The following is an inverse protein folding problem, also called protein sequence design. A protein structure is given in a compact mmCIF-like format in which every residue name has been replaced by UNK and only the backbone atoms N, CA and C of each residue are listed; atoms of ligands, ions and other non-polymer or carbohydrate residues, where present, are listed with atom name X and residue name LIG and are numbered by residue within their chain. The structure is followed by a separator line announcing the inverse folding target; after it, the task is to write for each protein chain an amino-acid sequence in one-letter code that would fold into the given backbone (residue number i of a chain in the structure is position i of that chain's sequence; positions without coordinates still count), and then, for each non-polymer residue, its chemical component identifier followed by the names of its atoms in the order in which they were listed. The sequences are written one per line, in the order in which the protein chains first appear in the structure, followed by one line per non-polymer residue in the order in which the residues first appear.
data_IF_267819911329
#
_entry.id   IF_267819911329
#
_cell.length_a   1.000
_cell.length_b   1.000
_cell.length_c   1.000
_cell.angle_alpha   90.00
_cell.angle_beta   90.00
_cell.angle_gamma   90.00
#
_symmetry.space_group_name_H-M   'P 1'
#
loop_
_entity.id
_entity.type
_entity.pdbx_description
1 polymer ?
#
# COMPACT_ATOMS: atom_id res chain seq x y z
N UNK A 1 -1.70 15.90 -25.43
CA UNK A 1 -0.94 15.79 -24.31
C UNK A 1 -0.52 14.44 -23.50
N UNK A 2 0.66 14.22 -23.26
CA UNK A 2 0.86 12.83 -22.43
C UNK A 2 0.04 13.17 -21.07
N UNK A 3 -0.70 12.29 -20.80
CA UNK A 3 -1.27 12.02 -19.74
C UNK A 3 -0.22 11.70 -18.55
N UNK A 4 -0.18 12.88 -17.48
CA UNK A 4 0.87 12.73 -16.35
C UNK A 4 0.56 11.71 -15.22
N UNK A 5 1.38 10.65 -15.12
CA UNK A 5 1.12 9.15 -14.51
C UNK A 5 1.66 9.43 -12.99
N UNK A 6 1.63 8.88 -12.10
CA UNK A 6 2.29 8.63 -10.57
C UNK A 6 2.05 7.31 -10.05
N UNK A 7 3.04 6.65 -9.45
CA UNK A 7 3.08 5.76 -9.04
C UNK A 7 3.45 5.68 -7.55
N UNK A 8 2.32 5.15 -7.19
CA UNK A 8 2.79 5.11 -5.21
C UNK A 8 2.56 3.51 -4.71
N UNK A 9 3.84 3.21 -4.45
CA UNK A 9 4.05 1.88 -3.83
C UNK A 9 4.13 0.99 -2.51
N UNK A 10 3.06 0.61 -2.14
CA UNK A 10 3.74 -0.07 -0.57
C UNK A 10 3.55 -1.59 0.22
N UNK A 11 3.28 -2.24 0.97
CA UNK A 11 2.36 -3.25 1.45
C UNK A 11 1.36 -3.73 1.19
N UNK A 12 0.53 -2.56 2.04
CA UNK A 12 -0.50 -1.83 2.21
C UNK A 12 -1.07 -3.10 3.23
N UNK A 13 -0.91 -3.60 4.14
CA UNK A 13 -1.26 -4.99 5.63
C UNK A 13 -2.25 -4.00 6.76
N UNK A 14 -3.02 -3.57 6.60
CA UNK A 14 -3.95 -3.27 5.48
C UNK A 14 -3.60 -1.75 4.78
N UNK A 15 -3.96 -1.56 3.63
CA UNK A 15 -4.19 -0.31 3.15
C UNK A 15 -5.16 0.68 4.30
N UNK A 16 -5.25 1.72 4.52
CA UNK A 16 -4.83 2.67 5.62
C UNK A 16 -5.68 4.44 5.31
N UNK A 17 -5.72 5.10 6.21
CA UNK A 17 -6.71 6.60 5.61
C UNK A 17 -4.84 7.23 5.56
N UNK A 18 -3.78 7.01 5.93
CA UNK A 18 -2.85 7.89 5.19
C UNK A 18 -2.18 7.45 3.97
N UNK A 19 -2.28 6.07 3.07
CA UNK A 19 -2.43 5.85 2.41
C UNK A 19 -3.43 6.75 1.56
N UNK A 20 -4.87 6.66 1.57
CA UNK A 20 -5.65 7.51 1.29
C UNK A 20 -5.23 9.04 0.82
N UNK A 21 -4.91 9.84 1.62
CA UNK A 21 -4.12 11.33 1.86
C UNK A 21 -2.87 11.32 0.97
N UNK A 22 -2.09 10.18 0.62
CA UNK A 22 -1.28 10.24 -0.57
C UNK A 22 -1.94 10.61 -1.56
N UNK A 23 -2.85 9.21 -2.25
CA UNK A 23 -3.85 9.67 -3.34
C UNK A 23 -4.58 10.74 -3.49
N UNK A 24 -5.27 11.14 -2.65
CA UNK A 24 -5.38 12.45 -2.61
C UNK A 24 -5.15 13.41 -3.23
N UNK A 25 -3.72 13.79 -2.36
CA UNK A 25 -2.52 14.71 -2.42
C UNK A 25 -2.08 14.57 -4.32
N UNK A 26 -2.13 13.78 -4.51
CA UNK A 26 -1.40 13.03 -6.04
C UNK A 26 -2.53 13.28 -7.03
N UNK A 27 -3.82 12.99 -6.79
CA UNK A 27 -5.19 13.62 -7.86
C UNK A 27 -4.88 15.09 -8.02
N UNK A 28 -4.33 15.88 -7.56
CA UNK A 28 -4.61 17.31 -7.81
C UNK A 28 -3.41 17.30 -9.32
N UNK A 29 -2.79 16.55 -9.57
CA UNK A 29 -1.52 17.05 -9.56
C UNK A 29 -1.62 16.02 -11.02
N UNK A 30 -1.81 14.53 -11.13
CA UNK A 30 -1.63 13.62 -12.07
C UNK A 30 -3.56 12.82 -12.34
N UNK A 31 -3.24 12.40 -13.90
CA UNK A 31 -4.74 12.32 -14.32
C UNK A 31 -4.64 10.40 -14.27
N UNK A 32 -3.88 10.32 -13.75
CA UNK A 32 -3.48 7.93 -13.19
C UNK A 32 -2.70 8.15 -12.39
N UNK A 33 -3.37 7.12 -11.66
CA UNK A 33 -2.44 6.89 -10.48
C UNK A 33 -2.14 5.43 -10.11
N UNK A 34 -1.26 4.91 -10.39
CA UNK A 34 -0.49 3.67 -10.52
C UNK A 34 -0.54 3.21 -8.65
N UNK A 35 -0.81 2.30 -8.24
CA UNK A 35 -1.20 1.61 -6.67
C UNK A 35 -0.27 0.26 -6.97
N UNK A 36 1.27 0.25 -6.53
CA UNK A 36 1.96 -0.74 -7.40
C UNK A 36 1.80 -1.76 -5.12
N UNK A 37 1.25 -2.64 -5.35
CA UNK A 37 1.24 -3.80 -4.12
C UNK A 37 2.49 -4.35 -3.99
N UNK A 38 3.62 -3.81 -2.98
CA UNK A 38 4.63 -4.73 -3.15
C UNK A 38 4.57 -6.14 -2.43
N UNK A 39 5.39 -7.20 -2.33
CA UNK A 39 5.39 -8.53 -1.87
C UNK A 39 4.39 -9.10 -2.33
N UNK A 40 4.12 -9.25 -4.10
CA UNK A 40 2.72 -9.58 -4.20
C UNK A 40 2.78 -10.97 -3.80
N UNK A 41 3.68 -11.67 -3.94
CA UNK A 41 4.21 -13.72 -3.71
C UNK A 41 4.49 -13.42 -2.19
N UNK A 42 3.41 -13.99 -1.51
CA UNK A 42 3.87 -14.33 -0.03
C UNK A 42 4.55 -15.11 0.74
N UNK A 43 4.71 -16.29 -0.34
CA UNK A 43 4.93 -17.44 -0.67
C UNK A 43 7.00 -17.50 -0.61
N UNK A 44 7.40 -16.25 -1.24
CA UNK A 44 8.87 -15.91 -1.52
C UNK A 44 9.07 -14.02 -1.13
N UNK A 45 8.48 -14.01 0.64
CA UNK A 45 9.28 -13.43 0.88
C UNK A 45 11.05 -13.07 1.69
N UNK A 46 11.53 -11.94 0.62
CA UNK A 46 12.81 -11.66 1.28
C UNK A 46 13.25 -10.78 2.74
N UNK A 47 13.81 -11.31 2.97
CA UNK A 47 14.50 -10.42 4.69
C UNK A 47 15.42 -9.26 3.61
N UNK A 48 14.85 -7.95 4.39
CA UNK A 48 15.69 -6.39 3.84
C UNK A 48 16.78 -6.28 4.98
N UNK A 49 17.95 -5.98 5.06
CA UNK A 49 18.46 -5.00 6.18
C UNK A 49 18.09 -3.78 6.44
N UNK A 50 17.44 -2.80 5.63
CA UNK A 50 16.75 -1.77 6.16
C UNK A 50 15.61 -2.33 7.40
N UNK A 51 14.75 -3.49 7.36
CA UNK A 51 13.43 -3.65 7.87
C UNK A 51 13.18 -5.63 7.93
N UNK A 52 14.12 -5.68 9.21
CA UNK A 52 14.03 -7.12 9.54
C UNK A 52 12.76 -7.86 9.53
N UNK A 53 11.71 -7.63 9.60
CA UNK A 53 10.15 -7.50 10.16
C UNK A 53 9.26 -7.66 8.99
N UNK A 54 9.40 -7.39 8.11
CA UNK A 54 8.86 -7.21 6.99
C UNK A 54 8.40 -8.40 5.87
N UNK A 55 8.94 -9.59 6.12
CA UNK A 55 9.39 -11.23 5.66
C UNK A 55 8.25 -11.58 6.69
N UNK A 56 7.95 -11.24 7.57
CA UNK A 56 7.00 -12.46 8.70
C UNK A 56 5.73 -11.93 8.29
N UNK A 57 5.15 -13.44 8.53
CA UNK A 57 3.62 -13.77 8.20
C UNK A 57 3.27 -12.95 9.07
N UNK A 58 2.95 -12.66 9.68
CA UNK A 58 2.36 -11.38 11.25
C UNK A 58 2.43 -10.58 10.54
N UNK A 59 3.69 -9.77 9.77
CA UNK A 59 3.39 -8.84 9.13
C UNK A 59 2.94 -8.67 7.81
N UNK A 60 2.27 -10.24 7.54
CA UNK A 60 1.53 -10.13 5.69
C UNK A 60 0.27 -11.16 5.96
N UNK A 61 -0.41 -10.84 6.56
CA UNK A 61 -1.56 -11.72 6.57
C UNK A 61 -2.29 -11.26 5.42
N UNK A 62 -2.42 -10.45 5.13
CA UNK A 62 -3.31 -10.38 3.89
C UNK A 62 -2.65 -10.48 2.44
N UNK A 63 -3.72 -11.50 1.84
CA UNK A 63 -2.66 -11.90 0.29
C UNK A 63 -2.81 -10.87 -0.57
N UNK A 64 -2.28 -11.24 -1.61
CA UNK A 64 -2.35 -9.83 -2.67
C UNK A 64 -3.72 -9.55 -3.36
N UNK A 65 -4.49 -10.74 -3.39
CA UNK A 65 -5.94 -10.15 -4.22
C UNK A 65 -6.62 -9.46 -2.67
N UNK A 66 -6.66 -9.92 -1.49
CA UNK A 66 -7.36 -9.56 -0.27
C UNK A 66 -7.10 -8.05 -0.32
N UNK A 67 -5.73 -7.57 -0.64
CA UNK A 67 -4.77 -5.96 -0.72
C UNK A 67 -6.12 -5.86 -1.38
N UNK A 68 -5.82 -6.19 -2.77
CA UNK A 68 -6.30 -5.30 -4.23
C UNK A 68 -8.06 -4.94 -3.90
N UNK A 69 -8.71 -6.10 -3.17
CA UNK A 69 -10.50 -6.01 -2.37
C UNK A 69 -10.75 -4.74 -1.61
N UNK A 70 -9.00 -4.95 -0.51
CA UNK A 70 -9.57 -3.84 0.38
C UNK A 70 -8.91 -2.01 -0.21
N UNK A 71 -7.91 -2.10 -0.90
CA UNK A 71 -7.64 -1.01 -1.91
C UNK A 71 -8.53 -0.56 -3.01
N UNK A 72 -9.35 -1.44 -3.34
CA UNK A 72 -10.54 -1.16 -4.10
C UNK A 72 -12.15 -0.28 -3.59
N UNK A 73 -12.01 -0.77 -2.66
CA UNK A 73 -12.97 -0.17 -1.39
C UNK A 73 -12.84 0.82 -0.59
N UNK A 74 -11.87 0.82 -0.60
CA UNK A 74 -11.52 2.16 0.16
C UNK A 74 -11.03 3.47 -1.16
N UNK A 75 -10.99 3.35 -2.41
CA UNK A 75 -11.33 3.98 -3.12
C UNK A 75 -12.54 4.84 -4.00
N UNK A 76 -13.44 3.94 -3.16
CA UNK A 76 -15.06 4.46 -3.48
C UNK A 76 -15.70 5.54 -2.45
N UNK A 77 -14.83 5.63 -1.65
CA UNK A 77 -14.95 6.80 -0.54
C UNK A 77 -14.09 8.19 -1.21
N UNK A 78 -13.19 8.16 -2.13
CA UNK A 78 -12.55 9.27 -2.56
C UNK A 78 -13.51 10.11 -3.46
N UNK A 79 -14.10 11.22 -2.81
CA UNK A 79 -14.64 12.38 -3.68
C UNK A 79 -13.99 12.74 -5.01
N UNK A 80 -12.89 12.50 -5.62
CA UNK A 80 -12.25 12.60 -6.74
C UNK A 80 -12.24 11.35 -7.62
N UNK A 81 -13.59 10.27 -7.60
CA UNK A 81 -12.83 8.70 -8.46
C UNK A 81 -13.27 8.44 -9.79
N UNK A 82 -14.22 9.72 -9.80
CA UNK A 82 -14.05 9.68 -11.35
C UNK A 82 -13.42 10.83 -12.21
N UNK A 83 -12.82 11.50 -11.72
CA UNK A 83 -12.13 12.42 -12.34
C UNK A 83 -10.15 11.14 -12.96
N UNK A 84 -9.95 10.41 -12.14
CA UNK A 84 -8.75 9.87 -11.70
C UNK A 84 -8.85 8.36 -12.25
N UNK A 85 -8.29 7.93 -13.28
CA UNK A 85 -7.90 6.38 -13.41
C UNK A 85 -6.93 5.94 -12.40
N UNK A 86 -7.30 5.38 -11.52
CA UNK A 86 -6.92 4.44 -10.70
C UNK A 86 -6.35 3.02 -11.25
N UNK A 87 -5.17 2.55 -10.82
CA UNK A 87 -4.91 1.18 -11.54
C UNK A 87 -3.99 0.56 -10.46
N UNK A 88 -4.44 -0.57 -9.90
CA UNK A 88 -3.46 -1.42 -9.31
C UNK A 88 -2.86 -2.86 -9.56
N UNK A 89 -1.61 -2.39 -9.19
CA UNK A 89 -0.81 -3.59 -9.83
C UNK A 89 0.39 -4.28 -8.88
N UNK A 90 0.71 -5.58 -9.05
CA UNK A 90 1.35 -6.28 -8.53
C UNK A 90 2.89 -5.49 -8.50
N UNK A 91 3.66 -5.81 -7.78
CA UNK A 91 5.13 -4.19 -7.82
C UNK A 91 5.90 -5.26 -7.12
N UNK A 92 7.01 -6.00 -7.40
CA UNK A 92 8.33 -6.71 -6.92
C UNK A 92 10.08 -5.24 -6.86
N UNK A 93 9.64 -4.94 -5.81
CA UNK A 93 11.08 -3.87 -5.43
C UNK A 93 12.30 -4.55 -5.93
N UNK A 94 12.26 -6.01 -5.80
CA UNK A 94 13.56 -6.45 -6.16
C UNK A 94 14.23 -6.80 -7.50
N UNK A 95 12.92 -6.59 -8.51
CA UNK A 95 12.71 -7.04 -9.59
C UNK A 95 12.59 -5.72 -10.85
N UNK A 96 13.65 -5.04 -10.57
CA UNK A 96 12.97 -3.67 -11.65
C UNK A 96 12.33 -3.38 -13.10
N UNK A 97 13.41 -4.94 -13.63
CA UNK A 97 12.95 -4.98 -15.15
C UNK A 97 11.52 -5.56 -15.05
N UNK A 98 10.43 -6.14 -13.96
CA UNK A 98 9.61 -6.26 -14.25
C UNK A 98 8.19 -5.33 -14.04
N UNK A 99 8.50 -4.01 -13.78
CA UNK A 99 7.50 -3.32 -13.64
C UNK A 99 6.84 -2.90 -14.79
N UNK A 100 5.34 -2.85 -14.68
CA UNK A 100 5.26 -2.41 -16.07
C UNK A 100 4.42 -1.25 -15.85
N UNK A 101 4.87 0.04 -15.87
CA UNK A 101 5.14 0.97 -15.64
C UNK A 101 5.20 2.28 -16.41
N UNK A 102 4.36 3.22 -17.40
CA UNK A 102 5.37 3.91 -18.38
C UNK A 102 6.29 4.57 -17.78
N UNK A 103 7.13 5.19 -18.81
CA UNK A 103 8.98 5.75 -18.39
C UNK A 103 9.15 6.93 -17.64
N UNK A 104 7.82 7.51 -18.00
CA UNK A 104 7.49 9.05 -17.42
C UNK A 104 6.93 8.80 -16.06
N UNK A 105 6.35 8.00 -15.85
CA UNK A 105 5.79 7.72 -14.56
C UNK A 105 6.90 8.74 -12.82
N UNK A 106 6.33 9.38 -12.45
CA UNK A 106 6.76 9.78 -11.02
C UNK A 106 6.33 8.93 -10.31
N UNK A 107 7.19 8.39 -9.10
CA UNK A 107 7.18 8.11 -7.76
C UNK A 107 7.16 8.69 -6.80
N UNK A 108 6.21 8.31 -6.29
CA UNK A 108 5.68 8.72 -5.13
C UNK A 108 5.94 8.12 -3.76
N UNK A 109 6.79 9.20 -2.97
CA UNK A 109 7.24 8.25 -1.49
C UNK A 109 7.18 9.43 -0.03
N UNK A 110 6.80 8.91 0.41
CA UNK A 110 6.66 9.37 1.85
C UNK A 110 7.28 8.95 2.60
N UNK A 111 8.56 9.99 3.37
CA UNK A 111 9.72 9.60 4.12
C UNK A 111 9.35 9.58 5.31
N UNK A 112 9.74 8.10 5.99
CA UNK A 112 9.86 8.15 7.94
C UNK A 112 10.71 7.41 8.38
N UNK A 113 11.57 6.44 7.59
CA UNK A 113 12.52 6.61 7.60
C UNK A 113 13.71 5.93 6.66
N UNK A 114 14.92 5.15 6.79
CA UNK A 114 15.83 5.16 6.31
C UNK A 114 15.24 3.85 5.01
N UNK A 115 14.64 3.58 5.10
CA UNK A 115 14.17 2.04 4.29
C UNK A 115 13.04 3.34 3.13
N UNK A 116 12.76 3.91 3.13
CA UNK A 116 11.73 5.10 2.31
C UNK A 116 12.67 5.54 1.76
N UNK A 117 13.91 5.75 1.99
CA UNK A 117 15.04 6.41 1.65
C UNK A 117 15.36 6.07 0.33
N UNK A 118 15.76 4.78 0.57
CA UNK A 118 16.41 3.48 0.02
C UNK A 118 15.62 2.92 -1.51
N UNK A 119 14.05 3.39 -1.09
CA UNK A 119 13.03 3.05 -1.91
C UNK A 119 12.98 4.47 -3.09
N UNK A 120 13.22 4.99 -2.65
CA UNK A 120 13.25 6.79 -3.55
C UNK A 120 14.63 6.59 -4.52
N UNK A 121 16.17 6.08 -3.73
CA UNK A 121 17.12 6.05 -4.23
C UNK A 121 16.99 5.45 -5.49
N UNK A 122 16.20 4.05 -5.14
CA UNK A 122 16.18 2.60 -5.92
C UNK A 122 15.39 3.37 -7.33
N UNK A 123 14.11 4.07 -7.21
CA UNK A 123 13.67 4.69 -8.43
C UNK A 123 14.13 5.39 -9.06
N UNK A 124 15.17 6.53 -8.08
CA UNK A 124 15.50 7.54 -9.23
C UNK A 124 16.66 6.95 -9.99
N UNK A 125 17.56 5.64 -9.39
CA UNK A 125 18.46 4.99 -10.05
C UNK A 125 18.32 4.09 -11.19
N UNK A 126 17.34 3.42 -11.47
CA UNK A 126 16.01 3.18 -12.58
C UNK A 126 16.16 3.93 -13.86
N UNK A 127 15.65 5.62 -13.29
CA UNK A 127 15.35 6.81 -14.18
C UNK A 127 14.13 7.51 -14.28
N UNK A 128 13.79 7.15 -13.25
CA UNK A 128 12.20 7.74 -13.13
C UNK A 128 12.73 8.74 -12.22
N UNK A 129 11.45 9.85 -12.51
CA UNK A 129 11.60 11.16 -11.23
C UNK A 129 10.77 10.67 -10.17
N UNK A 130 11.40 11.25 -9.18
CA UNK A 130 10.41 11.00 -7.75
C UNK A 130 9.70 11.92 -7.15
N UNK A 131 9.04 11.98 -6.65
CA UNK A 131 8.39 12.90 -5.40
C UNK A 131 7.88 12.26 -4.29
N UNK A 132 8.75 13.04 -3.28
CA UNK A 132 8.89 13.08 -1.76
C UNK A 132 7.74 14.14 -1.53
N UNK A 133 6.66 13.03 -0.48
CA UNK A 133 5.50 13.61 -0.13
C UNK A 133 5.56 14.39 1.55
N UNK A 134 4.96 15.27 1.87
CA UNK A 134 5.39 15.79 3.18
C UNK A 134 5.01 14.60 3.81
N UNK A 135 5.50 14.12 5.31
CA UNK A 135 5.07 13.33 6.38
C UNK A 135 4.38 13.92 7.09
N UNK A 136 3.27 13.04 7.77
CA UNK A 136 2.56 13.42 9.16
C UNK A 136 3.50 13.25 10.02
N UNK A 137 3.18 14.43 11.16
CA UNK A 137 3.59 14.27 12.51
C UNK A 137 3.34 13.24 13.48
N UNK A 138 2.41 12.25 12.87
CA UNK A 138 1.71 10.65 13.62
C UNK A 138 2.02 9.90 12.31
N UNK A 139 3.27 9.18 12.42
CA UNK A 139 2.30 7.79 11.64
C UNK A 139 1.92 7.16 11.71
N UNK A 140 0.82 6.54 11.10
CA UNK A 140 -0.14 5.40 11.27
C UNK A 140 0.10 4.23 10.83
N UNK A 141 0.45 3.42 11.73
CA UNK A 141 1.20 2.19 11.93
C UNK A 141 0.00 0.91 11.29
N UNK A 142 -0.15 0.63 9.84
CA UNK A 142 -0.63 -0.93 9.72
C UNK A 142 -0.51 -1.89 10.72
N UNK A 143 0.63 -2.04 11.53
CA UNK A 143 1.10 -3.15 12.71
C UNK A 143 0.10 -2.80 13.94
N UNK A 144 -0.47 -1.14 13.80
CA UNK A 144 -1.60 -1.10 15.05
C UNK A 144 -2.80 -1.94 14.42
N UNK A 145 -3.08 -0.37 13.92
CA UNK A 145 -4.59 -2.38 13.01
C UNK A 145 -4.44 -3.41 12.94
N UNK A 146 -3.15 -4.05 12.70
CA UNK A 146 -3.90 -5.58 13.08
C UNK A 146 -3.78 -6.17 14.10
N UNK A 147 -2.63 -5.32 15.16
CA UNK A 147 -2.89 -5.71 16.38
C UNK A 147 -4.74 -5.18 17.26
N UNK A 148 -5.22 -4.16 16.77
CA UNK A 148 -6.12 -4.13 16.94
C UNK A 148 -7.53 -5.31 16.52
N UNK A 149 -7.50 -5.48 15.45
CA UNK A 149 -7.88 -6.70 14.85
C UNK A 149 -7.69 -8.07 14.96
N UNK A 150 -6.64 -8.35 15.80
CA UNK A 150 -6.23 -9.56 16.49
C UNK A 150 -6.97 -9.59 18.28
N UNK A 151 -7.05 -8.75 18.37
CA UNK A 151 -7.60 -8.38 20.12
C UNK A 151 -9.38 -8.14 20.12
N UNK A 152 -9.60 -8.36 18.65
CA UNK A 152 -11.12 -7.99 18.22
C UNK A 152 -11.98 -6.80 19.19
N UNK A 153 -10.94 -5.29 18.83
CA UNK A 153 -10.78 -4.20 19.56
C UNK A 153 -11.36 -3.37 17.91
N UNK A 154 -12.45 -2.90 17.98
CA UNK A 154 -13.04 -2.06 16.84
C UNK A 154 -12.06 -0.70 16.83
N UNK A 155 -11.21 -0.73 17.43
CA UNK A 155 -10.26 0.63 17.47
C UNK A 155 -10.27 1.03 16.00
N UNK A 156 -9.51 0.00 15.40
CA UNK A 156 -8.64 -0.09 13.86
C UNK A 156 -9.70 0.61 12.48
N UNK A 157 -10.98 0.35 13.18
CA UNK A 157 -12.08 1.67 12.06
C UNK A 157 -12.23 2.82 11.68
N UNK A 158 -11.38 3.65 12.98
CA UNK A 158 -11.02 4.87 12.62
C UNK A 158 -10.11 5.29 12.05
N UNK A 159 -8.85 4.03 11.45
CA UNK A 159 -7.99 3.97 10.80
C UNK A 159 -7.76 4.14 9.19
N UNK A 160 -9.05 3.48 8.74
CA UNK A 160 -9.12 2.59 7.26
C UNK A 160 -10.63 3.67 7.11
N UNK A 161 -10.64 3.86 5.81
CA UNK A 161 -11.92 4.01 4.71
C UNK A 161 -12.84 3.16 5.14
N UNK A 162 -14.10 3.92 5.54
CA UNK A 162 -15.49 3.04 6.41
C UNK A 162 -16.08 2.12 5.25
N UNK A 163 -15.96 3.02 3.95
CA UNK A 163 -16.18 1.67 2.91
C UNK A 163 -15.43 0.27 3.01
N UNK A 164 -14.29 0.32 3.23
CA UNK A 164 -13.28 -0.82 3.33
C UNK A 164 -13.49 -1.69 5.09
N UNK A 165 -14.46 -1.23 5.88
CA UNK A 165 -13.91 -1.78 7.33
C UNK A 165 -14.67 -3.09 7.01
N UNK A 166 -15.99 -3.67 6.31
CA UNK A 166 -16.45 -4.90 5.87
C UNK A 166 -15.70 -5.66 5.66
N UNK A 167 -14.55 -5.36 4.51
CA UNK A 167 -14.01 -6.27 3.83
C UNK A 167 -12.91 -6.45 4.62
N UNK A 168 -12.06 -5.32 5.07
CA UNK A 168 -11.01 -6.01 6.14
C UNK A 168 -11.16 -6.86 7.17
N UNK A 169 -12.64 -6.72 7.65
CA UNK A 169 -12.73 -7.85 8.63
C UNK A 169 -13.08 -8.70 8.01
N UNK A 170 -13.32 -9.22 7.18
CA UNK A 170 -13.73 -10.73 5.81
C UNK A 170 -12.58 -11.06 5.51
N UNK A 171 -11.44 -10.17 5.04
CA UNK A 171 -10.63 -10.64 4.83
C UNK A 171 -9.67 -11.22 5.94
N UNK A 172 -9.26 -10.51 7.17
CA UNK A 172 -8.87 -10.61 8.36
C UNK A 172 -9.49 -11.96 8.92
N UNK A 173 -10.78 -12.71 8.96
CA UNK A 173 -10.46 -13.65 9.21
C UNK A 173 -10.72 -14.62 8.66
N UNK A 174 -10.61 -14.68 7.29
CA UNK A 174 -9.54 -15.59 6.20
C UNK A 174 -8.63 -15.94 6.59
N UNK A 175 -7.57 -15.01 6.90
CA UNK A 175 -6.18 -14.91 7.10
C UNK A 175 -5.62 -15.87 8.28
N UNK A 176 -7.00 -15.90 9.08
CA UNK A 176 -6.70 -16.62 10.70
C UNK A 176 -6.50 -18.01 10.06
N UNK A 177 -5.40 -18.73 10.84
CA UNK A 177 -5.79 -20.42 10.82
C UNK A 177 -6.93 -20.78 11.22
N UNK A 178 -7.36 -21.92 10.86
CA UNK A 178 -8.66 -22.78 11.28
C UNK A 178 -8.43 -23.14 12.23
N UNK A 179 -8.68 -22.45 13.29
CA UNK A 179 -8.85 -23.42 14.20
C UNK A 179 -9.92 -25.25 14.18
N UNK A 180 -9.19 -25.85 14.26
CA UNK A 180 -9.07 -27.01 14.26
C UNK A 180 -9.81 -27.50 15.51
N UNK A 181 -11.21 -27.68 15.88
CA UNK A 181 -11.56 -27.96 17.35
C UNK A 181 -11.00 -29.57 17.35
N UNK A 182 -10.40 -29.38 18.43
CA UNK A 182 -9.95 -30.40 18.82
C UNK A 182 -10.59 -31.54 19.62
#
# INVERSE_FOLDING_TARGET
MTQRVACFTGRFQPFHLQHLEVLSALSHNFERIIIGVTNPDLSDLQEHSASLHRHTDQANPFSYESRVKIIQNSLTGLAQTELIEFEIIPFDLTTPESWKVPAETVFAVRIFSPWEKSKLALFTDQGFETLELPAPVKKLSASDIRQSLAVDDNNWKSFVAMSATDTIQAQWNQSLPIKVDA
#
